data_IF_745774323816
#
_entry.id   IF_745774323816
#
_cell.length_a   1.000
_cell.length_b   1.000
_cell.length_c   1.000
_cell.angle_alpha   90.00
_cell.angle_beta   90.00
_cell.angle_gamma   90.00
#
_symmetry.space_group_name_H-M   'P 1'
#
loop_
_entity.id
_entity.type
_entity.pdbx_description
1 polymer ?
#
# COMPACT_ATOMS: atom_id res chain seq x y z
N UNK A 1 -0.69 -20.22 -10.55
CA UNK A 1 -1.59 -19.65 -11.17
C UNK A 1 -3.01 -21.11 -10.14
N UNK A 2 -2.77 -22.07 -10.21
CA UNK A 2 -3.61 -23.02 -9.92
C UNK A 2 -3.55 -23.12 -8.33
N UNK A 3 -3.24 -22.20 -7.37
CA UNK A 3 -3.28 -22.03 -6.30
C UNK A 3 -3.70 -21.06 -5.70
N UNK A 4 -4.53 -20.33 -6.39
CA UNK A 4 -5.15 -18.57 -6.26
C UNK A 4 -6.20 -18.84 -5.43
N UNK A 5 -6.52 -17.55 -4.54
CA UNK A 5 -7.04 -17.81 -3.67
C UNK A 5 -8.31 -18.06 -3.79
N UNK A 6 -9.24 -18.30 -5.02
CA UNK A 6 -10.32 -18.25 -5.56
C UNK A 6 -10.26 -19.87 -6.77
N UNK A 7 -9.65 -20.68 -6.05
CA UNK A 7 -9.15 -22.00 -7.18
C UNK A 7 -9.46 -22.77 -5.83
N UNK A 8 -9.93 -24.31 -6.36
CA UNK A 8 -10.29 -25.41 -5.69
C UNK A 8 -8.96 -25.87 -4.82
N UNK A 9 -7.91 -25.70 -5.36
CA UNK A 9 -6.23 -26.41 -4.76
C UNK A 9 -6.05 -25.28 -3.94
N UNK A 10 -5.52 -25.34 -2.53
CA UNK A 10 -4.75 -24.64 -1.84
C UNK A 10 -3.68 -25.67 -0.97
N UNK A 11 -2.79 -24.37 -0.71
CA UNK A 11 -1.73 -24.89 0.29
C UNK A 11 -2.32 -25.49 0.94
N UNK A 12 -1.06 -26.62 1.37
CA UNK A 12 -2.02 -27.86 2.45
C UNK A 12 -0.48 -27.85 3.59
N UNK A 13 -0.64 -28.77 4.17
CA UNK A 13 0.05 -28.94 5.52
C UNK A 13 1.51 -29.30 5.28
N UNK A 14 1.74 -29.93 4.06
CA UNK A 14 2.91 -30.32 2.74
C UNK A 14 3.88 -29.44 2.34
N UNK A 15 3.09 -27.87 2.57
CA UNK A 15 3.91 -26.41 2.26
C UNK A 15 5.11 -26.73 3.09
N UNK A 16 6.29 -26.36 2.62
CA UNK A 16 7.40 -26.22 3.30
C UNK A 16 7.39 -24.90 4.27
N UNK A 17 8.12 -25.04 5.70
CA UNK A 17 8.01 -23.71 6.40
C UNK A 17 8.75 -22.55 5.56
N UNK A 18 8.27 -21.24 5.85
CA UNK A 18 9.19 -20.05 5.27
C UNK A 18 10.05 -19.88 6.32
N UNK A 19 10.95 -19.17 5.97
CA UNK A 19 11.56 -17.86 6.82
C UNK A 19 12.21 -16.69 5.78
N UNK A 20 11.55 -15.65 6.33
CA UNK A 20 11.17 -14.46 5.76
C UNK A 20 13.03 -13.98 6.38
N UNK A 21 13.34 -12.84 5.13
CA UNK A 21 14.19 -11.66 5.37
C UNK A 21 14.41 -10.98 4.84
N UNK A 22 13.66 -9.90 5.21
CA UNK A 22 13.60 -8.64 4.47
C UNK A 22 15.09 -7.52 3.90
N UNK A 23 15.07 -7.17 2.72
CA UNK A 23 15.97 -6.78 2.10
C UNK A 23 14.98 -4.80 1.88
N UNK A 24 14.04 -5.00 1.58
CA UNK A 24 13.06 -3.89 1.58
C UNK A 24 12.32 -3.55 2.42
N UNK A 25 11.86 -2.19 2.62
CA UNK A 25 10.73 -2.00 3.81
C UNK A 25 9.44 -1.44 2.83
N UNK A 26 8.72 -2.16 2.90
CA UNK A 26 7.29 -1.69 1.74
C UNK A 26 6.28 -3.02 1.63
N UNK A 27 6.00 -4.13 1.29
CA UNK A 27 5.52 -5.02 1.13
C UNK A 27 4.64 -5.34 2.57
N UNK A 28 5.17 -5.36 3.61
CA UNK A 28 4.13 -6.27 4.84
C UNK A 28 5.08 -7.71 4.44
N UNK A 29 5.00 -8.50 3.40
CA UNK A 29 5.12 -9.71 2.78
C UNK A 29 5.31 -10.79 4.18
N UNK A 30 6.15 -10.64 4.44
CA UNK A 30 6.82 -11.24 6.19
C UNK A 30 5.72 -11.09 7.04
N UNK A 31 4.93 -10.63 7.05
CA UNK A 31 3.96 -11.15 8.33
C UNK A 31 2.14 -11.25 7.31
N UNK A 32 2.14 -11.68 6.42
CA UNK A 32 1.08 -11.47 5.70
C UNK A 32 0.73 -13.20 5.21
N UNK A 33 -0.42 -13.57 5.05
CA UNK A 33 -0.63 -14.69 4.24
C UNK A 33 -0.97 -14.52 2.86
N UNK A 34 -0.47 -14.27 2.35
CA UNK A 34 -0.39 -13.19 0.74
C UNK A 34 0.82 -13.68 0.02
N UNK A 35 0.64 -14.22 -1.31
CA UNK A 35 1.86 -14.45 -2.28
C UNK A 35 1.41 -13.66 -3.52
N UNK A 36 1.73 -12.77 -3.79
CA UNK A 36 0.93 -11.84 -4.91
C UNK A 36 1.99 -12.80 -6.49
N UNK A 37 1.28 -13.15 -7.26
CA UNK A 37 1.95 -13.30 -8.43
C UNK A 37 1.40 -12.81 -9.85
N UNK A 38 2.36 -12.40 -11.02
CA UNK A 38 1.63 -11.84 -11.76
C UNK A 38 1.81 -12.90 -12.96
N UNK A 39 0.60 -13.34 -14.11
CA UNK A 39 0.61 -13.97 -15.11
C UNK A 39 0.81 -13.02 -16.22
N UNK A 40 2.23 -12.96 -16.72
CA UNK A 40 2.49 -11.62 -18.15
C UNK A 40 1.88 -12.56 -19.15
N UNK A 41 1.55 -13.59 -19.70
CA UNK A 41 1.01 -13.93 -20.32
C UNK A 41 -0.52 -13.63 -20.60
N UNK A 42 -1.47 -14.02 -19.25
CA UNK A 42 -2.70 -13.32 -19.01
C UNK A 42 -2.58 -11.45 -18.46
N UNK A 43 -1.93 -11.01 -18.75
CA UNK A 43 -1.73 -9.45 -18.36
C UNK A 43 -2.42 -9.08 -16.92
N UNK A 44 -2.44 -10.10 -15.76
CA UNK A 44 -3.01 -10.31 -14.85
C UNK A 44 -2.34 -10.42 -13.74
N UNK A 45 -2.47 -10.06 -12.61
CA UNK A 45 -1.79 -10.09 -11.35
C UNK A 45 -2.91 -10.53 -10.15
N UNK A 46 -2.59 -11.83 -9.25
CA UNK A 46 -3.48 -12.20 -8.70
C UNK A 46 -2.45 -12.88 -7.06
N UNK A 47 -3.07 -13.54 -6.29
CA UNK A 47 -2.56 -14.11 -5.33
C UNK A 47 -2.99 -15.37 -4.64
N UNK A 48 -2.31 -16.08 -3.81
CA UNK A 48 -2.70 -17.04 -3.35
C UNK A 48 -2.94 -16.17 -1.51
N UNK A 49 -3.34 -16.88 -1.02
CA UNK A 49 -4.37 -16.48 0.20
C UNK A 49 -4.54 -17.36 1.02
N UNK A 50 -4.10 -17.74 2.02
CA UNK A 50 -3.47 -18.87 2.83
C UNK A 50 -3.02 -19.19 3.97
N UNK A 51 -3.48 -18.98 5.50
CA UNK A 51 -2.37 -19.13 6.66
C UNK A 51 -1.96 -20.03 6.62
N UNK A 52 -1.18 -21.21 5.68
CA UNK A 52 -0.45 -21.65 5.64
C UNK A 52 0.83 -21.51 5.41
N UNK A 53 0.78 -20.34 4.49
CA UNK A 53 2.01 -19.72 3.69
C UNK A 53 2.28 -18.56 4.92
N UNK A 54 1.92 -18.05 5.77
CA UNK A 54 2.33 -17.15 6.66
C UNK A 54 3.75 -17.77 6.89
N UNK A 55 5.50 -16.59 6.67
CA UNK A 55 6.14 -17.25 7.56
C UNK A 55 6.46 -17.76 8.74
N UNK A 56 7.20 -18.60 9.59
CA UNK A 56 7.21 -19.60 10.67
C UNK A 56 7.94 -18.42 11.69
N UNK A 57 9.35 -17.87 10.27
CA UNK A 57 10.19 -16.78 11.18
C UNK A 57 10.21 -15.45 10.19
N UNK A 58 9.74 -14.57 10.60
CA UNK A 58 10.46 -12.93 9.81
C UNK A 58 11.56 -12.40 10.67
N UNK A 59 12.77 -11.85 9.78
CA UNK A 59 13.56 -11.53 10.35
C UNK A 59 14.01 -10.14 9.29
N UNK A 60 13.59 -9.10 10.22
CA UNK A 60 13.61 -7.92 10.34
C UNK A 60 15.04 -7.24 10.70
N UNK A 61 15.76 -7.02 9.86
CA UNK A 61 16.94 -6.22 9.88
C UNK A 61 17.72 -4.88 8.88
N UNK A 62 17.28 -4.03 9.30
CA UNK A 62 17.33 -2.42 8.91
C UNK A 62 18.43 -2.52 8.53
N UNK A 63 19.86 -2.59 8.51
CA UNK A 63 21.06 -2.95 8.13
C UNK A 63 20.94 -3.29 6.73
N UNK A 64 20.26 -4.67 6.87
CA UNK A 64 19.78 -4.93 4.88
C UNK A 64 19.30 -4.27 4.03
N UNK A 65 18.80 -3.22 4.83
CA UNK A 65 18.11 -1.86 3.85
C UNK A 65 18.73 -0.59 3.32
N UNK A 66 19.99 -0.86 4.16
CA UNK A 66 21.26 0.47 3.85
C UNK A 66 21.22 0.96 2.48
N UNK A 67 21.53 -0.43 1.43
CA UNK A 67 21.81 -0.42 -0.20
C UNK A 67 20.72 0.01 -0.66
N UNK A 68 19.52 -0.10 -0.59
CA UNK A 68 18.32 0.19 -0.98
C UNK A 68 18.79 1.54 -1.68
N UNK A 69 18.40 1.96 -2.96
CA UNK A 69 18.18 3.21 -3.68
C UNK A 69 17.35 4.34 -3.29
N UNK A 70 17.34 5.08 -3.20
CA UNK A 70 16.70 6.37 -2.70
C UNK A 70 15.19 6.46 -3.41
N UNK A 71 15.50 6.46 -4.66
CA UNK A 71 14.06 6.09 -5.68
C UNK A 71 13.09 4.61 -5.48
N UNK A 72 13.74 3.25 -5.46
CA UNK A 72 13.23 2.35 -4.84
C UNK A 72 12.86 2.50 -2.94
N UNK A 73 13.98 3.18 -2.31
CA UNK A 73 12.82 3.79 -0.53
C UNK A 73 11.56 4.31 -1.32
N UNK A 74 11.29 5.41 -1.91
CA UNK A 74 10.52 6.12 -1.64
C UNK A 74 9.14 5.36 -2.50
N UNK A 75 9.52 4.60 -3.42
CA UNK A 75 8.07 3.78 -3.60
C UNK A 75 7.85 2.22 -3.01
N UNK A 76 8.58 2.27 -2.13
CA UNK A 76 8.40 0.85 -0.74
C UNK A 76 7.96 1.32 0.00
N UNK A 77 8.79 2.61 0.46
CA UNK A 77 8.03 3.15 1.51
C UNK A 77 6.23 4.25 1.38
N UNK A 78 6.29 4.55 0.04
CA UNK A 78 4.63 4.91 -0.15
C UNK A 78 3.71 3.63 -0.71
N UNK A 79 4.31 3.02 -0.56
CA UNK A 79 3.21 1.33 -0.22
C UNK A 79 3.02 0.83 1.23
N UNK A 80 4.01 1.22 1.79
CA UNK A 80 3.84 1.16 3.71
C UNK A 80 2.85 2.07 3.74
N UNK A 81 3.10 3.54 3.35
CA UNK A 81 1.42 4.50 3.80
C UNK A 81 0.41 3.70 3.58
N UNK A 82 -0.01 3.47 2.20
CA UNK A 82 -0.91 2.67 1.37
C UNK A 82 -1.25 1.66 1.88
N UNK A 83 -0.64 0.50 2.40
CA UNK A 83 -1.13 -0.59 3.14
C UNK A 83 -2.34 -0.12 4.08
N UNK A 84 -0.84 1.30 5.30
CA UNK A 84 -1.41 1.56 6.38
C UNK A 84 -3.02 2.18 6.39
N UNK A 85 -2.79 3.23 5.31
CA UNK A 85 -4.16 3.92 5.31
C UNK A 85 -5.26 3.63 4.77
N UNK A 86 -5.07 2.39 3.77
CA UNK A 86 -6.21 1.93 3.34
C UNK A 86 -6.76 0.64 4.40
N UNK A 87 -5.85 -0.07 4.95
CA UNK A 87 -6.33 -0.62 5.99
C UNK A 87 -6.90 -0.22 7.47
N UNK A 88 -6.86 0.92 7.50
CA UNK A 88 -7.17 2.10 8.36
C UNK A 88 -8.59 2.58 7.80
N UNK A 89 -9.20 2.94 6.30
CA UNK A 89 -10.10 3.42 6.34
C UNK A 89 -11.08 1.93 5.78
N UNK A 90 -10.85 1.04 5.43
CA UNK A 90 -11.20 -0.09 5.27
C UNK A 90 -12.83 -0.44 6.18
N UNK A 91 -13.77 -0.76 5.21
CA UNK A 91 -15.01 -0.71 5.64
C UNK A 91 -15.31 -1.23 6.99
N UNK A 92 -14.69 -2.59 6.61
CA UNK A 92 -14.49 -3.91 8.17
C UNK A 92 -13.27 -3.37 8.83
N UNK A 93 -12.62 -2.37 9.13
CA UNK A 93 -10.99 -1.93 9.98
C UNK A 93 -11.51 -2.24 11.27
N UNK A 94 -11.15 -2.74 12.42
CA UNK A 94 -11.32 -2.72 13.71
C UNK A 94 -10.28 -2.16 14.38
N UNK A 95 -10.98 -1.63 15.58
CA UNK A 95 -9.77 -0.77 16.55
C UNK A 95 -8.32 -1.24 16.59
N UNK A 96 -8.05 -2.68 16.96
CA UNK A 96 -6.92 -3.14 17.06
C UNK A 96 -5.62 -2.69 15.37
N UNK A 97 -6.41 -3.11 14.51
CA UNK A 97 -6.05 -2.38 12.99
C UNK A 97 -5.79 -0.70 13.24
N UNK A 98 -6.66 -0.59 13.33
CA UNK A 98 -6.67 1.31 13.69
C UNK A 98 -5.48 1.74 14.47
N UNK A 99 -4.92 1.23 15.29
CA UNK A 99 -3.81 1.54 16.03
C UNK A 99 -3.04 1.38 15.24
N UNK A 100 -2.56 0.13 14.82
CA UNK A 100 -1.19 -0.51 14.29
C UNK A 100 -1.10 0.53 12.65
N UNK A 101 -2.34 0.74 11.86
CA UNK A 101 -2.32 1.61 11.20
C UNK A 101 -1.92 3.21 11.32
N UNK A 102 -2.71 3.92 12.13
CA UNK A 102 -2.18 5.14 12.68
C UNK A 102 -0.64 5.46 13.16
N UNK A 103 0.23 4.48 13.85
CA UNK A 103 1.25 4.13 14.05
C UNK A 103 2.44 4.00 12.78
N UNK A 104 1.71 3.22 11.53
CA UNK A 104 2.71 2.71 10.58
C UNK A 104 2.34 4.65 9.40
N UNK A 105 1.34 4.93 9.26
CA UNK A 105 1.02 6.40 8.75
C UNK A 105 2.30 7.28 9.33
N UNK A 106 2.03 7.31 11.02
CA UNK A 106 2.77 8.76 11.56
C UNK A 106 4.37 8.08 11.70
N UNK A 107 4.90 6.87 11.33
CA UNK A 107 6.62 6.37 11.48
C UNK A 107 6.60 6.71 9.39
N UNK A 108 5.58 6.93 8.88
CA UNK A 108 6.14 6.81 7.49
C UNK A 108 6.37 8.56 7.23
N UNK A 109 5.34 9.32 7.75
CA UNK A 109 5.10 10.57 7.69
C UNK A 109 6.59 11.36 8.32
N UNK A 110 7.31 11.02 9.27
CA UNK A 110 8.14 11.15 10.25
C UNK A 110 9.27 11.32 9.33
N UNK A 111 9.78 9.69 8.86
CA UNK A 111 10.55 9.10 8.55
C UNK A 111 11.21 9.01 6.81
N UNK A 112 10.19 8.67 6.16
CA UNK A 112 10.35 8.22 4.83
C UNK A 112 11.40 9.31 3.89
N UNK A 113 11.18 10.61 4.22
CA UNK A 113 11.45 11.32 3.13
C UNK A 113 12.79 11.45 3.74
N UNK A 114 13.71 11.19 4.72
CA UNK A 114 14.80 11.35 5.41
C UNK A 114 15.52 9.70 5.38
N UNK A 115 14.89 8.88 4.97
CA UNK A 115 15.43 7.48 4.47
C UNK A 115 15.91 7.46 3.01
N UNK A 116 14.98 8.36 2.31
CA UNK A 116 14.92 8.37 0.89
C UNK A 116 15.53 9.25 0.37
N UNK A 117 16.22 10.43 1.25
CA UNK A 117 17.28 11.31 0.91
C UNK A 117 19.10 11.13 1.41
N UNK A 118 19.07 10.56 2.94
CA UNK A 118 20.16 9.63 3.38
C UNK A 118 19.51 8.12 3.48
N UNK A 119 19.88 7.50 2.57
CA UNK A 119 19.61 5.68 2.69
C UNK A 119 21.14 4.92 3.69
N UNK A 120 21.64 5.82 4.38
CA UNK A 120 22.32 5.25 5.48
C UNK A 120 22.14 5.63 6.61
N UNK A 121 21.13 6.36 7.03
CA UNK A 121 20.86 6.89 7.80
C UNK A 121 19.70 5.63 8.41
N UNK A 122 20.23 5.11 9.65
CA UNK A 122 19.85 3.81 10.36
C UNK A 122 18.97 3.92 10.99
N UNK A 123 18.34 5.01 12.14
CA UNK A 123 16.97 5.88 12.52
C UNK A 123 16.05 5.93 11.56
N UNK A 124 16.32 6.38 10.22
CA UNK A 124 15.04 6.28 9.54
C UNK A 124 15.06 4.99 8.78
N UNK A 125 16.00 4.25 8.88
CA UNK A 125 15.61 3.01 7.96
C UNK A 125 15.14 2.06 8.96
N UNK A 126 15.29 2.12 10.60
CA UNK A 126 14.97 1.38 11.20
C UNK A 126 13.11 1.48 11.42
N UNK A 127 12.86 2.93 11.45
CA UNK A 127 11.62 3.38 11.65
C UNK A 127 10.30 2.87 10.73
N UNK A 128 11.05 3.13 9.46
CA UNK A 128 10.09 2.45 8.05
C UNK A 128 10.46 1.08 8.15
N UNK A 129 11.03 0.00 8.08
CA UNK A 129 11.79 -1.22 8.58
C UNK A 129 10.05 -1.75 9.86
N UNK A 130 10.04 -0.58 10.66
CA UNK A 130 9.07 -1.28 11.45
C UNK A 130 7.77 -0.52 10.80
N UNK A 131 7.45 0.54 10.19
CA UNK A 131 6.16 0.65 9.47
C UNK A 131 5.90 -0.12 8.57
N UNK A 132 6.67 -0.89 7.81
CA UNK A 132 6.77 -1.95 7.09
C UNK A 132 5.89 -3.31 7.59
N UNK A 133 6.32 -3.84 8.95
CA UNK A 133 5.70 -4.76 9.63
C UNK A 133 4.61 -4.40 10.14
N UNK A 134 4.04 -2.83 10.96
CA UNK A 134 2.95 -2.72 10.68
C UNK A 134 1.92 -2.40 9.94
N UNK A 135 2.45 -1.76 8.80
CA UNK A 135 1.45 -1.91 7.57
C UNK A 135 1.08 -3.52 6.83
N UNK A 136 1.90 -4.61 7.11
CA UNK A 136 1.42 -5.78 6.99
C UNK A 136 0.76 -6.26 7.86
N UNK A 137 1.08 -6.26 9.18
CA UNK A 137 0.11 -7.03 10.00
C UNK A 137 -1.52 -6.13 10.10
N UNK A 138 -1.21 -4.45 9.70
CA UNK A 138 -2.76 -4.07 9.49
C UNK A 138 -3.88 -5.16 8.14
N UNK A 139 -2.73 -4.89 7.29
CA UNK A 139 -3.26 -5.75 5.63
C UNK A 139 -3.69 -7.30 5.57
N UNK A 140 -3.04 -7.99 6.17
CA UNK A 140 -2.99 -9.23 6.85
C UNK A 140 -4.52 -9.31 7.45
N UNK A 141 -4.81 -8.70 8.37
CA UNK A 141 -6.19 -8.56 8.95
C UNK A 141 -7.48 -8.08 8.56
N UNK A 142 -7.16 -6.72 7.84
CA UNK A 142 -8.28 -5.59 7.17
C UNK A 142 -8.26 -6.03 5.77
N UNK A 143 -7.15 -6.67 5.16
CA UNK A 143 -6.88 -5.95 3.92
C UNK A 143 -6.60 -4.69 3.37
N UNK A 144 -6.77 -4.33 1.91
CA UNK A 144 -6.44 -3.13 1.46
C UNK A 144 -7.70 -3.03 0.73
N UNK A 145 -7.92 -1.74 -0.03
CA UNK A 145 -8.85 -0.91 -0.99
C UNK A 145 -8.75 -0.74 -2.02
N UNK A 146 -9.13 0.29 -3.07
CA UNK A 146 -9.32 0.35 -4.31
C UNK A 146 -7.50 1.18 -4.85
N UNK A 147 -7.11 1.72 -4.52
CA UNK A 147 -5.80 1.74 -4.92
C UNK A 147 -4.81 0.81 -5.18
N UNK A 148 -5.24 -0.61 -4.31
CA UNK A 148 -3.99 -1.65 -4.39
C UNK A 148 -4.95 -2.40 -5.87
N UNK A 149 -6.26 -2.43 -5.81
CA UNK A 149 -7.00 -3.31 -6.77
C UNK A 149 -6.77 -2.36 -8.52
N UNK A 150 -7.02 -1.27 -8.53
CA UNK A 150 -5.82 -0.24 -9.68
C UNK A 150 -4.60 -0.91 -9.80
N UNK A 151 -3.87 -0.79 -8.88
CA UNK A 151 -2.43 -0.79 -8.81
C UNK A 151 -1.38 -2.11 -9.32
N UNK A 152 -2.12 -3.30 -8.82
CA UNK A 152 -2.15 -4.48 -9.40
C UNK A 152 -2.90 -4.75 -10.54
N UNK A 153 -3.68 -4.29 -11.09
CA UNK A 153 -4.16 -4.13 -12.54
C UNK A 153 -3.55 -3.70 -13.54
N UNK A 154 -2.64 -2.19 -13.01
CA UNK A 154 -1.59 -1.41 -13.76
C UNK A 154 -0.18 -2.64 -13.71
N UNK A 155 0.08 -2.95 -12.39
CA UNK A 155 0.65 -3.73 -12.53
C UNK A 155 1.24 -5.49 -13.17
N UNK A 156 -0.10 -6.13 -13.80
CA UNK A 156 -0.42 -6.99 -14.71
C UNK A 156 -0.05 -6.56 -16.44
N UNK A 157 -0.55 -5.75 -16.45
CA UNK A 157 -0.63 -4.58 -17.92
C UNK A 157 0.48 -4.12 -17.93
N UNK A 158 1.15 -3.72 -17.23
CA UNK A 158 2.49 -2.90 -17.33
C UNK A 158 3.50 -3.43 -16.16
N UNK A 159 4.11 -4.72 -16.76
CA UNK A 159 5.08 -4.99 -15.45
C UNK A 159 6.35 -4.59 -15.40
N UNK A 160 6.92 -3.42 -15.88
CA UNK A 160 7.82 -2.71 -15.96
C UNK A 160 7.52 -1.03 -15.01
N UNK A 161 5.95 -1.65 -14.10
CA UNK A 161 6.03 -0.19 -13.35
C UNK A 161 5.93 -0.69 -11.69
N UNK A 162 6.57 -0.06 -11.44
CA UNK A 162 6.82 -0.62 -9.46
C UNK A 162 5.49 -0.32 -9.06
N UNK A 163 4.95 -1.31 -7.81
CA UNK A 163 3.82 -1.42 -7.24
C UNK A 163 3.42 -0.21 -6.49
N UNK A 164 4.57 0.78 -6.06
CA UNK A 164 4.45 1.76 -5.33
C UNK A 164 4.31 2.98 -6.03
N UNK A 165 4.66 2.91 -7.30
CA UNK A 165 4.52 3.78 -8.19
C UNK A 165 3.27 3.82 -8.64
N UNK A 166 3.11 3.00 -8.90
CA UNK A 166 1.13 3.02 -9.50
C UNK A 166 0.39 3.30 -8.33
N UNK A 167 0.88 2.73 -7.39
CA UNK A 167 -0.55 3.33 -6.08
C UNK A 167 -0.27 4.82 -6.04
N UNK A 168 1.29 5.13 -6.02
CA UNK A 168 1.57 6.90 -5.93
C UNK A 168 0.88 7.60 -7.06
N UNK A 169 0.48 6.99 -8.77
CA UNK A 169 -0.03 7.65 -9.43
C UNK A 169 -1.44 8.30 -9.19
N UNK A 170 -2.21 6.68 -8.61
CA UNK A 170 -3.76 6.57 -8.51
C UNK A 170 -4.55 7.74 -7.61
N UNK A 171 -3.56 7.45 -6.32
CA UNK A 171 -3.69 8.11 -5.02
C UNK A 171 -3.97 9.09 -5.14
N UNK A 172 -3.72 10.77 -5.37
CA UNK A 172 -4.46 11.92 -5.88
C UNK A 172 -5.64 11.91 -6.20
N UNK A 173 -6.32 11.09 -7.13
CA UNK A 173 -7.68 10.96 -7.29
C UNK A 173 -8.62 9.59 -6.66
N UNK A 174 -7.59 8.82 -6.30
CA UNK A 174 -8.21 8.42 -5.12
C UNK A 174 -8.50 8.74 -3.81
N UNK A 175 -7.95 9.62 -2.83
CA UNK A 175 -7.93 10.79 -2.34
C UNK A 175 -9.22 11.75 -2.36
N UNK A 176 -9.16 12.19 -3.46
CA UNK A 176 -10.21 13.22 -3.63
C UNK A 176 -11.54 12.40 -3.71
N UNK A 177 -11.78 11.11 -4.44
CA UNK A 177 -13.13 10.31 -4.48
C UNK A 177 -13.75 9.73 -3.16
N UNK A 178 -12.46 9.36 -2.53
CA UNK A 178 -13.08 8.74 -1.39
C UNK A 178 -12.95 9.37 0.23
N UNK A 179 -12.84 10.19 0.31
CA UNK A 179 -12.16 11.61 1.72
C UNK A 179 -13.86 11.92 1.77
N UNK A 180 -14.75 12.49 1.12
CA UNK A 180 -15.99 12.60 1.52
C UNK A 180 -16.88 11.36 2.45
N UNK A 181 -16.44 10.07 1.98
CA UNK A 181 -17.06 8.71 2.87
C UNK A 181 -16.43 8.98 4.04
N UNK A 182 -16.01 9.10 4.49
CA UNK A 182 -14.87 8.84 5.85
C UNK A 182 -13.91 10.48 6.56
N UNK A 183 -15.29 11.71 6.43
CA UNK A 183 -14.81 12.35 7.07
C UNK A 183 -13.64 12.49 7.89
N UNK A 184 -14.39 11.75 9.50
CA UNK A 184 -13.30 11.62 10.32
C UNK A 184 -11.70 11.18 10.34
N UNK A 185 -11.80 10.19 9.05
CA UNK A 185 -10.36 9.23 9.38
C UNK A 185 -9.68 9.91 8.51
N UNK A 186 -9.93 10.68 7.24
CA UNK A 186 -9.20 11.45 6.41
C UNK A 186 -8.63 13.05 7.57
N UNK A 187 -9.56 13.25 8.20
CA UNK A 187 -8.71 14.59 9.46
C UNK A 187 -8.04 13.92 10.23
N UNK A 188 -8.20 12.53 10.92
CA UNK A 188 -7.40 11.87 11.45
C UNK A 188 -5.56 12.25 10.46
N UNK A 189 -5.85 11.62 9.75
CA UNK A 189 -4.56 11.34 8.70
C UNK A 189 -3.70 12.70 8.38
N UNK A 190 -4.65 13.74 8.14
CA UNK A 190 -4.14 15.17 7.74
C UNK A 190 -3.10 15.65 9.15
N UNK A 191 -3.94 15.28 10.41
CA UNK A 191 -3.34 15.99 11.82
C UNK A 191 -2.28 15.14 12.05
N UNK A 192 -1.85 13.70 11.50
CA UNK A 192 -0.06 13.21 11.51
C UNK A 192 0.43 13.51 10.51
N UNK A 193 0.28 14.48 9.87
CA UNK A 193 1.13 15.13 8.79
C UNK A 193 1.49 16.40 9.05
N UNK A 194 0.19 17.12 9.77
CA UNK A 194 0.20 18.67 10.22
C UNK A 194 -0.90 18.83 11.95
N UNK A 195 0.54 19.06 12.13
CA UNK A 195 -0.39 19.10 14.15
C UNK A 195 -1.25 20.44 14.25
N UNK A 196 -0.69 21.51 13.84
CA UNK A 196 -1.25 22.51 13.65
C UNK A 196 -3.22 22.70 13.19
N UNK A 197 -3.35 21.34 12.32
CA UNK A 197 -4.81 21.47 12.46
C UNK A 197 -5.46 20.98 13.58
N UNK A 198 -5.03 20.73 14.32
CA UNK A 198 -6.25 20.27 16.03
C UNK A 198 -7.04 21.13 16.37
N UNK A 199 -7.27 22.51 15.77
CA UNK A 199 -8.62 23.22 16.28
C UNK A 199 -9.12 23.64 14.92
N UNK A 200 -9.13 22.82 13.90
CA UNK A 200 -10.02 23.23 12.83
C UNK A 200 -11.04 21.53 12.39
N UNK A 201 -12.65 22.14 12.14
CA UNK A 201 -13.17 21.13 12.01
C UNK A 201 -12.62 20.21 11.11
N UNK A 202 -13.43 18.57 11.46
CA UNK A 202 -13.11 17.18 10.84
C UNK A 202 -13.40 17.79 8.92
N UNK A 203 -14.69 18.51 8.84
CA UNK A 203 -14.82 18.58 7.66
C UNK A 203 -13.69 19.39 6.55
N UNK A 204 -13.10 20.86 7.19
CA UNK A 204 -11.91 21.23 6.85
C UNK A 204 -10.57 20.65 6.41
N UNK A 205 -10.75 20.04 7.31
CA UNK A 205 -8.69 18.45 7.34
C UNK A 205 -9.16 17.89 6.53
N UNK A 206 -9.96 17.00 6.63
CA UNK A 206 -10.50 15.93 5.38
C UNK A 206 -9.90 16.41 4.17
N UNK A 207 -10.65 17.78 4.11
CA UNK A 207 -10.52 18.54 2.29
C UNK A 207 -9.48 19.06 2.43
N UNK A 208 -8.70 19.35 3.15
CA UNK A 208 -7.10 19.59 2.97
C UNK A 208 -6.09 18.46 3.24
N UNK A 209 -6.70 16.98 3.39
CA UNK A 209 -5.78 15.75 3.21
C UNK A 209 -5.41 15.70 2.00
N UNK A 210 -6.07 16.19 1.13
CA UNK A 210 -5.88 15.61 -0.38
C UNK A 210 -4.33 16.28 -0.09
N UNK A 211 -4.63 17.57 -0.48
CA UNK A 211 -3.47 18.80 -1.01
C UNK A 211 -2.40 18.13 0.24
N UNK A 212 -2.56 17.91 1.35
CA UNK A 212 -1.31 17.34 2.18
C UNK A 212 -0.69 16.08 1.61
N UNK A 213 -1.09 14.99 1.32
CA UNK A 213 -0.79 13.79 0.32
C UNK A 213 -0.05 14.16 -0.93
N UNK A 214 -0.69 15.03 -1.18
CA UNK A 214 -0.09 15.45 -3.08
C UNK A 214 1.24 16.04 -2.49
N UNK A 215 1.36 16.93 -1.60
CA UNK A 215 2.51 17.87 -1.21
C UNK A 215 3.90 16.46 -0.77
N UNK A 216 3.35 15.43 -0.06
CA UNK A 216 4.06 14.58 0.36
C UNK A 216 4.43 13.54 -0.29
N UNK A 217 3.82 13.03 -1.73
CA UNK A 217 4.08 12.78 -2.75
C UNK A 217 4.76 13.20 -3.43
N UNK A 218 4.90 14.71 -3.53
CA UNK A 218 6.07 15.23 -4.20
C UNK A 218 7.28 15.57 -3.76
N UNK A 219 7.51 15.90 -2.50
CA UNK A 219 8.57 15.52 -1.43
C UNK A 219 9.46 14.38 -1.61
N UNK A 220 9.01 13.34 -1.73
CA UNK A 220 9.38 12.02 -2.16
C UNK A 220 9.59 12.04 -3.65
N UNK A 221 9.42 12.24 -4.05
CA UNK A 221 9.44 12.06 -5.67
C UNK A 221 8.44 11.03 -6.40
N UNK A 222 7.50 11.06 -5.76
CA UNK A 222 6.06 10.14 -6.17
C UNK A 222 5.15 10.57 -6.57
N UNK A 223 4.82 12.17 -6.84
CA UNK A 223 3.65 12.78 -6.96
C UNK A 223 3.89 12.45 -9.28
N UNK A 224 3.47 10.75 -9.15
CA UNK A 224 3.41 10.62 -10.77
C UNK A 224 2.14 10.64 -11.39
N UNK A 225 2.08 10.66 -12.62
CA UNK A 225 1.08 10.44 -13.82
C UNK A 225 1.56 9.25 -14.22
N UNK A 226 -0.13 7.97 -14.76
CA UNK A 226 0.14 7.01 -16.04
C UNK A 226 0.81 7.15 -16.62
N UNK A 227 1.36 8.76 -17.49
CA UNK A 227 2.00 9.26 -18.57
C UNK A 227 3.60 8.76 -18.15
N UNK A 228 4.11 9.35 -16.83
CA UNK A 228 4.99 9.20 -16.41
C UNK A 228 5.70 8.09 -16.30
N UNK A 229 4.98 7.00 -15.88
CA UNK A 229 4.50 5.49 -15.86
C UNK A 229 4.94 4.58 -17.53
N UNK A 230 4.57 5.42 -18.39
CA UNK A 230 4.41 5.10 -19.50
C UNK A 230 3.72 4.09 -19.39
N UNK A 231 2.56 3.93 -19.23
CA UNK A 231 0.92 3.33 -19.37
C UNK A 231 -0.09 4.03 -20.20
N UNK A 232 0.16 2.96 -21.62
CA UNK A 232 -0.83 3.32 -23.00
C UNK A 232 -2.09 3.54 -22.56
N UNK A 233 -2.69 4.78 -22.92
CA UNK A 233 -4.32 4.92 -22.85
C UNK A 233 -5.14 4.23 -23.43
N UNK A 234 -4.70 3.44 -24.30
CA UNK A 234 -5.85 2.76 -24.64
C UNK A 234 -5.16 1.17 -24.16
N UNK A 235 -4.92 1.25 -22.74
CA UNK A 235 -5.04 0.23 -21.55
C UNK A 235 -5.99 0.40 -21.14
N UNK A 236 -6.12 1.74 -20.53
CA UNK A 236 -7.02 2.06 -19.30
C UNK A 236 -8.25 1.23 -19.44
N UNK A 237 -9.00 1.05 -20.13
CA UNK A 237 -10.26 -0.02 -20.10
C UNK A 237 -10.28 -1.01 -20.30
N UNK A 238 -9.33 -1.79 -20.52
CA UNK A 238 -8.59 -2.91 -19.88
C UNK A 238 -8.42 -3.01 -18.23
N UNK A 239 -7.30 -1.72 -18.03
CA UNK A 239 -7.37 -1.76 -16.12
C UNK A 239 -8.44 -1.70 -15.38
N UNK A 240 -9.48 -0.63 -16.14
CA UNK A 240 -10.67 -0.77 -15.47
C UNK A 240 -11.40 -1.91 -15.19
N UNK A 241 -11.30 -2.93 -16.18
CA UNK A 241 -11.87 -3.97 -16.10
C UNK A 241 -11.32 -5.10 -15.09
N UNK A 242 -9.82 -5.22 -14.91
CA UNK A 242 -8.87 -5.82 -14.25
C UNK A 242 -9.62 -5.61 -13.21
N UNK A 243 -9.50 -4.31 -12.84
CA UNK A 243 -9.57 -3.80 -11.45
C UNK A 243 -10.69 -4.25 -10.68
N UNK A 244 -12.26 -4.34 -11.20
CA UNK A 244 -13.31 -4.78 -11.27
C UNK A 244 -13.53 -6.16 -10.60
N UNK A 245 -12.48 -7.11 -11.22
CA UNK A 245 -12.36 -8.70 -10.84
C UNK A 245 -11.63 -8.84 -9.65
N UNK A 246 -10.98 -7.99 -9.41
CA UNK A 246 -10.56 -8.29 -7.73
C UNK A 246 -11.57 -7.90 -6.79
N UNK A 247 -11.71 -7.91 -5.45
CA UNK A 247 -12.49 -7.87 -4.64
C UNK A 247 -12.36 -6.23 -3.99
N UNK A 248 -11.23 -6.00 -3.82
CA UNK A 248 -10.32 -4.75 -3.17
C UNK A 248 -11.17 -3.70 -3.53
N UNK A 249 -11.98 -3.15 -4.31
CA UNK A 249 -12.75 -2.03 -4.46
C UNK A 249 -13.80 -1.98 -3.59
N UNK A 250 -13.85 -3.24 -3.20
CA UNK A 250 -15.87 -3.41 -2.46
C UNK A 250 -15.26 -2.85 -1.46
N UNK A 251 -14.47 -2.85 -0.93
CA UNK A 251 -13.82 -2.64 0.83
C UNK A 251 -13.73 -1.19 0.60
N UNK A 252 -13.68 -0.34 -0.37
CA UNK A 252 -13.34 1.11 -0.24
C UNK A 252 -14.66 1.63 0.21
N UNK A 253 -14.70 2.84 1.63
CA UNK A 253 -15.79 3.43 1.78
C UNK A 253 -16.71 4.02 1.10
N UNK A 254 -16.17 4.34 -0.23
CA UNK A 254 -17.01 4.52 -1.73
C UNK A 254 -16.74 3.52 -2.69
N UNK A 255 -17.72 2.66 -2.73
CA UNK A 255 -17.48 1.74 -3.88
C UNK A 255 -17.29 1.80 -5.19
N UNK A 256 -16.37 2.17 -5.59
CA UNK A 256 -16.50 2.27 -6.96
C UNK A 256 -17.26 1.53 -8.21
N UNK A 257 -17.64 2.35 -8.78
CA UNK A 257 -17.74 1.64 -10.39
C UNK A 257 -17.27 1.62 -11.91
N UNK A 258 -17.43 0.75 -12.73
CA UNK A 258 -16.07 0.60 -13.64
C UNK A 258 -16.43 1.47 -14.30
N UNK A 259 -17.32 2.42 -14.54
CA UNK A 259 -17.32 4.01 -14.88
C UNK A 259 -16.73 5.18 -13.69
#
# INVERSE_FOLDING_TARGET
WEYLFFRETQPTDKTFPIIAVTTTSGTGSQVTQVAAITNTKEKRKSAIYNSIIYPRVSIIDPELTLTVPGHITASTGFDVFAHSFEAYIHKNTSPYIEILALEGIRLVAEHLHTAVRDGSNIEARSAISWADTLAGLSIANAGVTLPHGIAMAIGGNCPHVMHGEALAAVYPQFMRFTYPSTIQKFAALARIFKSDLTRATDETVAKVSCSIIDDFLKKNGMYLTLEDLKVPENEIEEIADHTMELPDYTNNPRVATRD
#
